data_IF_862473065246
#
_entry.id   IF_862473065246
#
_cell.length_a   1.000
_cell.length_b   1.000
_cell.length_c   1.000
_cell.angle_alpha   90.00
_cell.angle_beta   90.00
_cell.angle_gamma   90.00
#
_symmetry.space_group_name_H-M   'P 1'
#
loop_
_entity.id
_entity.type
_entity.pdbx_description
1 polymer ?
#
# COMPACT_ATOMS: atom_id res chain seq x y z
N UNK A 1 -5.82 -10.68 12.29
CA UNK A 1 -6.81 -10.81 12.62
C UNK A 1 -6.56 -9.83 13.40
N UNK A 2 -6.97 -8.44 13.43
CA UNK A 2 -6.67 -7.31 14.65
C UNK A 2 -8.32 -6.37 14.62
N UNK A 3 -9.49 -7.49 14.68
CA UNK A 3 -10.40 -6.87 14.81
C UNK A 3 -10.57 -6.69 16.49
N UNK A 4 -10.15 -7.68 17.40
CA UNK A 4 -10.41 -7.84 19.04
C UNK A 4 -9.60 -6.69 19.94
N UNK A 5 -9.17 -6.01 19.89
CA UNK A 5 -8.06 -5.57 20.62
C UNK A 5 -8.76 -4.03 20.84
N UNK A 6 -10.04 -3.33 20.54
CA UNK A 6 -10.60 -1.59 19.87
C UNK A 6 -11.47 -1.68 21.00
N UNK A 7 -11.46 -2.90 21.91
CA UNK A 7 -13.89 -2.69 22.63
C UNK A 7 -13.54 -2.45 24.50
N UNK A 8 -12.26 -2.30 25.15
CA UNK A 8 -11.91 -2.48 26.08
C UNK A 8 -11.53 -1.14 26.73
N UNK A 9 -11.06 0.06 26.06
CA UNK A 9 -10.33 0.99 26.99
C UNK A 9 -10.83 2.89 26.20
N UNK A 10 -12.19 3.12 26.70
CA UNK A 10 -12.51 4.30 25.93
C UNK A 10 -11.36 5.83 26.15
N UNK A 11 -10.41 5.41 27.18
CA UNK A 11 -9.18 6.40 27.29
C UNK A 11 -8.16 6.42 26.67
N UNK A 12 -7.92 4.98 25.96
CA UNK A 12 -6.77 5.39 24.76
C UNK A 12 -6.91 6.38 23.90
N UNK A 13 -7.12 7.88 24.14
CA UNK A 13 -6.97 9.25 23.41
C UNK A 13 -5.47 9.02 23.37
N UNK A 14 -4.55 7.73 23.71
CA UNK A 14 -3.18 7.70 23.53
C UNK A 14 -2.57 7.87 21.94
N UNK A 15 -2.95 8.47 21.12
CA UNK A 15 -2.37 9.25 19.77
C UNK A 15 -2.91 8.18 19.42
N UNK A 16 -3.86 8.68 18.30
CA UNK A 16 -3.90 8.94 16.84
C UNK A 16 -2.38 9.31 16.49
N UNK A 17 -1.25 8.36 16.51
CA UNK A 17 -0.33 8.54 16.46
C UNK A 17 0.14 9.11 14.84
N UNK A 18 -0.02 10.22 14.67
CA UNK A 18 0.32 10.80 13.34
C UNK A 18 0.65 10.16 12.14
N UNK A 19 -0.45 9.79 11.82
CA UNK A 19 0.14 8.78 10.38
C UNK A 19 1.27 9.36 9.73
N UNK A 20 2.71 9.59 10.20
CA UNK A 20 3.94 10.74 10.45
C UNK A 20 4.74 10.39 8.82
N UNK A 21 4.25 9.18 7.74
CA UNK A 21 4.85 9.18 7.19
C UNK A 21 3.81 7.88 6.30
N UNK A 22 3.26 8.43 5.38
CA UNK A 22 2.83 7.90 4.34
C UNK A 22 4.12 7.45 3.27
N UNK A 23 4.87 6.38 3.77
CA UNK A 23 6.30 5.90 2.72
C UNK A 23 5.26 5.65 1.58
N UNK A 24 5.44 6.10 0.32
CA UNK A 24 5.14 5.50 -0.82
C UNK A 24 6.49 4.46 -0.83
N UNK A 25 5.85 3.08 -1.50
CA UNK A 25 7.15 1.79 -1.53
C UNK A 25 7.46 2.15 -3.08
N UNK A 26 8.49 2.34 -3.76
CA UNK A 26 8.57 1.16 -4.72
C UNK A 26 9.88 0.37 -4.88
N UNK A 27 9.39 0.12 -6.30
CA UNK A 27 10.24 -1.19 -6.91
C UNK A 27 11.84 -1.09 -7.39
N UNK A 28 13.20 -1.35 -7.12
CA UNK A 28 13.98 -0.70 -7.47
C UNK A 28 14.46 -1.56 -8.18
N UNK A 29 14.99 -0.94 -9.31
CA UNK A 29 15.36 -1.57 -10.74
C UNK A 29 17.32 -1.08 -11.17
N UNK A 30 18.36 -1.67 -11.41
CA UNK A 30 19.50 -1.49 -11.99
C UNK A 30 19.58 0.10 -12.35
N UNK A 31 20.26 0.60 -12.17
CA UNK A 31 20.55 2.05 -12.88
C UNK A 31 20.93 1.43 -14.39
N UNK A 32 20.40 2.53 -15.45
CA UNK A 32 20.02 1.85 -16.65
C UNK A 32 19.38 1.28 -17.56
N UNK A 33 19.25 0.07 -16.51
CA UNK A 33 17.69 -0.57 -16.90
C UNK A 33 16.24 -0.28 -17.41
N UNK A 34 16.46 0.69 -18.25
CA UNK A 34 15.19 1.64 -18.87
C UNK A 34 14.32 0.57 -19.07
N UNK A 35 14.48 -0.09 -20.00
CA UNK A 35 13.54 -1.57 -20.64
C UNK A 35 12.95 -1.75 -19.47
N UNK A 36 13.56 -2.28 -18.45
CA UNK A 36 12.78 -2.96 -16.99
C UNK A 36 11.90 -2.15 -16.51
N UNK A 37 12.30 -0.82 -15.81
CA UNK A 37 11.63 -0.11 -15.41
C UNK A 37 10.48 0.39 -16.16
N UNK A 38 10.34 0.37 -17.56
CA UNK A 38 8.96 0.82 -17.94
C UNK A 38 8.46 0.10 -18.14
N UNK A 39 9.17 -1.65 -18.35
CA UNK A 39 7.82 -2.84 -18.36
C UNK A 39 7.74 -3.30 -16.74
N UNK A 40 7.93 -3.18 -16.10
CA UNK A 40 7.38 -3.10 -14.62
C UNK A 40 6.43 -1.71 -14.37
N UNK A 41 6.82 -0.33 -14.52
CA UNK A 41 5.73 0.29 -14.48
C UNK A 41 4.52 0.29 -15.51
N UNK A 42 4.39 -0.33 -16.46
CA UNK A 42 3.15 -0.82 -17.24
C UNK A 42 2.48 -1.64 -16.67
N UNK A 43 3.18 -3.10 -16.35
CA UNK A 43 2.57 -4.34 -15.63
C UNK A 43 1.74 -3.46 -14.50
N UNK A 44 2.21 -2.64 -12.87
CA UNK A 44 1.79 -2.16 -12.08
C UNK A 44 0.28 -1.01 -12.70
N UNK A 45 0.22 -0.58 -13.60
CA UNK A 45 -0.43 0.33 -13.89
C UNK A 45 -1.76 -0.40 -14.83
N UNK A 46 -1.20 -1.64 -15.60
CA UNK A 46 -2.83 -2.76 -15.73
C UNK A 46 -2.94 -3.18 -14.49
N UNK A 47 -2.17 -3.39 -13.26
CA UNK A 47 -2.96 -4.08 -12.38
C UNK A 47 -3.47 -3.19 -11.15
N UNK A 48 -2.97 -1.84 -11.16
CA UNK A 48 -3.77 -0.93 -10.79
C UNK A 48 -5.56 -0.45 -11.18
N UNK A 49 -5.47 -0.17 -12.76
CA UNK A 49 -6.53 -0.74 -13.45
C UNK A 49 -7.01 -1.52 -13.36
N UNK A 50 -7.05 -2.72 -13.41
CA UNK A 50 -7.87 -4.30 -13.51
C UNK A 50 -8.29 -4.36 -11.96
N UNK A 51 -8.31 -3.70 -11.26
CA UNK A 51 -8.55 -3.99 -9.58
C UNK A 51 -7.43 -5.41 -8.82
N UNK A 52 -6.49 -6.17 -10.08
CA UNK A 52 -5.42 -6.66 -9.10
C UNK A 52 -4.81 -6.30 -7.96
N UNK A 53 -4.24 -5.44 -7.79
CA UNK A 53 -3.51 -4.68 -6.80
C UNK A 53 -4.77 -4.45 -5.92
N UNK A 54 -5.67 -4.15 -5.97
CA UNK A 54 -6.65 -3.54 -5.03
C UNK A 54 -7.11 -4.96 -4.09
N UNK A 55 -7.10 -6.37 -5.05
CA UNK A 55 -7.52 -7.28 -4.67
C UNK A 55 -6.24 -8.04 -3.54
N UNK A 56 -5.18 -7.98 -4.33
CA UNK A 56 -4.06 -8.00 -3.42
C UNK A 56 -3.99 -7.45 -1.89
N UNK A 57 -4.01 -5.97 -2.02
CA UNK A 57 -3.89 -5.13 -0.80
C UNK A 57 -5.24 -5.76 0.18
N UNK A 58 -6.60 -5.75 -0.17
CA UNK A 58 -7.40 -6.11 0.94
C UNK A 58 -7.32 -7.82 1.11
N UNK A 59 -6.59 -8.54 0.27
CA UNK A 59 -6.48 -9.99 0.68
C UNK A 59 -4.95 -10.26 1.95
N UNK A 60 -4.25 -9.52 1.56
CA UNK A 60 -2.99 -9.32 2.32
C UNK A 60 -2.79 -8.47 3.34
N UNK A 61 -3.11 -7.26 3.09
CA UNK A 61 -3.24 -5.99 4.21
C UNK A 61 -4.74 -5.39 4.87
N UNK A 62 -5.58 -6.26 4.70
CA UNK A 62 -7.14 -5.96 5.09
C UNK A 62 -7.49 -4.57 4.83
N UNK A 63 -7.26 -3.74 3.33
CA UNK A 63 -7.26 -2.69 3.53
C UNK A 63 -7.11 -2.07 2.21
N UNK A 64 -7.47 -1.38 1.38
CA UNK A 64 -7.44 -0.96 -0.40
C UNK A 64 -5.85 -0.34 -0.12
N UNK A 65 -5.36 -0.49 -1.59
CA UNK A 65 -4.33 0.32 -2.18
C UNK A 65 -3.72 1.71 -1.96
N UNK A 66 -4.77 2.49 -1.56
CA UNK A 66 -5.14 4.16 -0.80
C UNK A 66 -4.39 4.33 -2.36
N UNK A 67 -4.27 5.42 -2.34
CA UNK A 67 -3.46 6.65 -2.77
C UNK A 67 -1.76 6.22 -3.32
N UNK A 68 -2.10 5.79 -4.76
CA UNK A 68 -0.44 5.09 -5.60
C UNK A 68 -0.15 6.15 -6.12
N UNK A 69 1.07 6.64 -6.02
CA UNK A 69 1.94 7.54 -7.27
C UNK A 69 1.79 6.56 -8.13
N UNK A 70 1.78 7.55 -9.38
CA UNK A 70 2.02 7.25 -10.88
C UNK A 70 3.60 7.00 -11.78
#
# INVERSE_FOLDING_TARGET
>A
MAAAAVQKNPQVQAEYKLLLKDSPNFIGVRKGETALLTKVNDILRAAKADGTLEQYSQKWLGRGTGVLPD
#
